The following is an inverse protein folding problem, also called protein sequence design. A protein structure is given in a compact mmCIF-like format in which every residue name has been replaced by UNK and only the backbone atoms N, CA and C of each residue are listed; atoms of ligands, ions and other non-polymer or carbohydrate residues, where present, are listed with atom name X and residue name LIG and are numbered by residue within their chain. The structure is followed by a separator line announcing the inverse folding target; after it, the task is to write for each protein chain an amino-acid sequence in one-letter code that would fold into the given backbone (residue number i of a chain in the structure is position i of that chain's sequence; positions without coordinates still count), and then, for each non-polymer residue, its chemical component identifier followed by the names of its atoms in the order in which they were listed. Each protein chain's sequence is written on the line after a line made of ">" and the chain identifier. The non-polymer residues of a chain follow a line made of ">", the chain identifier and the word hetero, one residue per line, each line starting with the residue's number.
data_IF_094828725573
#
_entry.id   IF_094828725573
#
_cell.length_a   1.000
_cell.length_b   1.000
_cell.length_c   1.000
_cell.angle_alpha   90.00
_cell.angle_beta   90.00
_cell.angle_gamma   90.00
#
_symmetry.space_group_name_H-M   'P 1'
#
loop_
_entity.id
_entity.type
_entity.pdbx_description
1 polymer ?
#
# COMPACT_ATOMS: atom_id res chain seq x y z
N UNK A 1 25.49 3.91 -11.72
CA UNK A 1 26.35 3.76 -10.75
C UNK A 1 27.36 3.09 -10.52
N UNK A 2 28.74 3.17 -10.34
CA UNK A 2 29.69 1.79 -10.48
C UNK A 2 29.64 1.61 -9.08
N UNK A 3 28.93 1.85 -8.24
CA UNK A 3 29.18 1.49 -6.75
C UNK A 3 27.78 1.42 -5.53
N UNK A 4 27.19 1.53 -6.63
CA UNK A 4 25.37 1.72 -5.75
C UNK A 4 24.78 1.28 -6.83
N UNK A 5 23.37 0.15 -6.27
CA UNK A 5 21.63 0.49 -7.08
C UNK A 5 21.53 1.37 -6.74
N UNK A 6 20.57 1.95 -8.11
CA UNK A 6 19.26 2.72 -7.68
C UNK A 6 18.17 2.14 -6.97
N UNK A 7 17.31 3.18 -6.37
CA UNK A 7 16.11 2.73 -5.73
C UNK A 7 15.10 2.02 -6.99
N UNK A 8 15.11 2.19 -8.21
CA UNK A 8 14.28 1.32 -8.29
C UNK A 8 14.95 0.36 -9.60
N UNK A 9 15.83 -0.35 -9.57
CA UNK A 9 16.75 -0.94 -9.81
C UNK A 9 17.08 -2.08 -8.45
N UNK A 10 16.93 -1.47 -7.32
CA UNK A 10 16.46 -2.24 -5.98
C UNK A 10 15.11 -3.07 -5.70
N UNK A 11 14.13 -2.37 -6.29
CA UNK A 11 12.76 -3.21 -5.98
C UNK A 11 12.54 -3.86 -7.23
N UNK A 12 13.58 -3.81 -8.55
CA UNK A 12 13.53 -4.41 -9.42
C UNK A 12 13.81 -6.03 -9.13
N UNK A 13 15.54 -5.89 -8.40
CA UNK A 13 16.01 -7.03 -7.51
C UNK A 13 15.04 -8.18 -6.97
N UNK A 14 14.48 -7.56 -6.25
CA UNK A 14 13.01 -8.21 -5.58
C UNK A 14 12.67 -8.52 -6.13
N UNK A 15 11.44 -7.93 -7.13
CA UNK A 15 10.43 -8.33 -7.99
C UNK A 15 11.27 -9.69 -9.32
N UNK A 16 12.56 -9.49 -9.59
CA UNK A 16 12.79 -10.51 -10.43
C UNK A 16 12.69 -11.79 -9.25
N UNK A 17 13.73 -11.74 -8.18
CA UNK A 17 13.82 -12.81 -7.07
C UNK A 17 12.43 -13.51 -6.91
N UNK A 18 11.15 -12.50 -6.71
CA UNK A 18 9.49 -13.27 -6.21
C UNK A 18 9.29 -14.11 -7.68
N UNK A 19 9.55 -13.37 -8.83
CA UNK A 19 9.15 -14.07 -10.43
C UNK A 19 10.23 -15.27 -10.11
N UNK A 20 11.07 -15.57 -9.99
CA UNK A 20 11.91 -16.45 -10.09
C UNK A 20 11.48 -17.71 -9.01
N UNK A 21 11.45 -17.17 -7.59
CA UNK A 21 10.77 -18.28 -6.74
C UNK A 21 9.43 -18.78 -7.11
N UNK A 22 8.59 -17.88 -7.07
CA UNK A 22 6.86 -18.04 -7.35
C UNK A 22 6.03 -17.91 -8.37
N UNK A 23 6.67 -17.37 -9.37
CA UNK A 23 6.78 -17.70 -10.78
C UNK A 23 5.88 -16.09 -11.17
N UNK A 24 5.71 -15.41 -9.95
CA UNK A 24 4.51 -14.26 -10.26
C UNK A 24 4.85 -13.60 -11.29
N UNK A 25 4.18 -12.86 -12.35
CA UNK A 25 4.23 -12.46 -14.02
C UNK A 25 4.30 -10.71 -13.31
N UNK A 26 4.15 -10.01 -14.88
CA UNK A 26 3.84 -8.82 -14.87
C UNK A 26 2.57 -8.11 -15.05
N UNK A 27 2.18 -9.54 -15.39
CA UNK A 27 0.42 -8.81 -15.67
C UNK A 27 -0.38 -8.95 -14.52
N UNK A 28 0.62 -9.74 -13.40
CA UNK A 28 -0.18 -9.25 -12.23
C UNK A 28 0.37 -8.25 -11.08
N UNK A 29 1.29 -7.81 -11.44
CA UNK A 29 2.22 -6.80 -11.07
C UNK A 29 1.02 -5.56 -11.98
N UNK A 30 1.24 -5.49 -12.82
CA UNK A 30 -0.08 -4.82 -13.56
C UNK A 30 -1.30 -4.70 -13.14
N UNK A 31 -1.81 -5.23 -12.59
CA UNK A 31 -3.04 -5.74 -12.03
C UNK A 31 -3.30 -4.76 -10.82
N UNK A 32 -2.08 -4.80 -9.84
CA UNK A 32 -1.80 -3.55 -8.60
C UNK A 32 -2.10 -2.31 -9.27
N UNK A 33 -1.63 -1.95 -10.41
CA UNK A 33 -1.23 -0.19 -10.69
C UNK A 33 -2.59 -0.27 -11.58
N UNK A 34 -3.51 -1.26 -12.11
CA UNK A 34 -4.61 -0.67 -12.74
C UNK A 34 -5.67 -0.88 -11.47
N UNK A 35 -5.89 -1.60 -10.25
CA UNK A 35 -7.17 -1.48 -9.75
C UNK A 35 -6.62 0.01 -8.66
N UNK A 36 -5.41 0.21 -8.60
CA UNK A 36 -4.67 1.87 -7.91
C UNK A 36 -5.55 3.15 -8.90
N UNK A 37 -4.92 3.01 -10.50
CA UNK A 37 -5.91 3.77 -11.00
C UNK A 37 -7.00 3.63 -11.28
N UNK A 38 -7.84 2.82 -11.05
CA UNK A 38 -9.63 3.04 -10.89
C UNK A 38 -9.95 3.34 -9.77
N UNK A 39 -9.17 3.61 -8.61
CA UNK A 39 -9.56 4.53 -7.47
C UNK A 39 -9.43 5.77 -7.34
N UNK A 40 -8.14 5.90 -8.10
CA UNK A 40 -7.54 7.31 -8.46
C UNK A 40 -8.69 8.21 -9.66
N UNK A 41 -9.59 7.58 -10.59
CA UNK A 41 -10.45 8.11 -11.15
C UNK A 41 -11.75 8.38 -10.54
N UNK A 42 -11.38 7.55 -9.62
CA UNK A 42 -13.27 8.69 -8.29
C UNK A 42 -12.53 9.47 -7.45
N UNK A 43 -11.27 9.84 -7.58
CA UNK A 43 -10.16 10.74 -6.66
C UNK A 43 -9.97 12.23 -7.85
N UNK A 44 -10.95 12.96 -6.62
CA UNK A 44 -10.72 14.23 -7.76
C UNK A 44 -9.42 15.66 -7.64
N UNK A 45 -8.71 15.20 -6.37
CA UNK A 45 -7.43 15.25 -6.29
C UNK A 45 -5.69 14.37 -6.62
N UNK A 46 -6.63 13.33 -7.49
CA UNK A 46 -5.40 12.10 -8.18
C UNK A 46 -4.99 12.98 -8.88
N UNK A 47 -3.22 12.93 -9.10
CA UNK A 47 -2.97 13.41 -10.39
C UNK A 47 -2.81 12.82 -11.56
N UNK A 48 -3.21 11.40 -11.64
CA UNK A 48 -3.59 10.82 -12.80
C UNK A 48 -4.84 9.68 -12.89
N UNK A 49 -5.95 10.49 -13.48
CA UNK A 49 -6.89 9.86 -13.21
C UNK A 49 -7.95 9.59 -14.74
N UNK A 50 -6.55 9.50 -15.91
CA UNK A 50 -7.17 8.98 -17.03
C UNK A 50 -7.23 7.26 -16.96
N UNK A 51 -8.29 6.59 -17.10
CA UNK A 51 -8.15 4.84 -16.98
C UNK A 51 -6.93 3.88 -17.68
N UNK A 52 -5.94 3.19 -17.41
CA UNK A 52 -5.50 2.63 -17.94
C UNK A 52 -5.64 1.07 -17.91
N UNK A 53 -5.31 -0.10 -18.94
CA UNK A 53 -5.51 -1.21 -19.03
C UNK A 53 -3.98 -2.02 -18.82
N UNK A 54 -4.60 -3.00 -18.14
CA UNK A 54 -2.72 -4.12 -18.20
C UNK A 54 -2.35 -3.97 -19.23
N UNK A 55 -2.70 -3.80 -20.92
CA UNK A 55 -1.98 -3.69 -21.72
C UNK A 55 -0.92 -2.37 -22.04
N UNK A 56 -1.88 -1.57 -21.22
CA UNK A 56 -0.94 0.11 -21.59
C UNK A 56 0.24 0.00 -20.36
N UNK A 57 0.00 -0.95 -19.20
CA UNK A 57 1.21 -0.74 -18.00
C UNK A 57 2.57 -1.43 -18.83
N UNK A 58 2.09 -2.98 -19.40
CA UNK A 58 2.83 -3.62 -20.12
C UNK A 58 4.04 -3.34 -21.32
N UNK A 59 3.24 -2.52 -22.13
CA UNK A 59 3.56 -1.96 -23.31
C UNK A 59 4.05 -0.84 -22.65
N UNK A 60 4.19 -0.08 -21.42
CA UNK A 60 4.71 1.44 -20.93
C UNK A 60 6.21 1.23 -20.70
N UNK A 61 7.14 2.23 -20.50
CA UNK A 61 8.71 2.27 -20.72
C UNK A 61 9.25 1.35 -19.60
N UNK A 62 9.91 0.22 -19.90
CA UNK A 62 10.82 -0.30 -18.90
C UNK A 62 11.51 0.85 -18.28
N UNK A 63 11.91 0.81 -17.24
CA UNK A 63 12.32 1.37 -16.04
C UNK A 63 13.83 0.38 -15.80
N UNK A 64 13.66 -0.76 -14.99
CA UNK A 64 14.54 -1.44 -14.64
C UNK A 64 13.63 -2.64 -14.62
N UNK A 65 14.15 -3.20 -15.64
CA UNK A 65 13.30 -4.84 -15.39
C UNK A 65 13.66 -5.62 -14.33
N UNK A 66 12.29 -6.46 -14.15
CA UNK A 66 11.08 -6.34 -14.67
C UNK A 66 9.75 -5.36 -14.96
N UNK A 67 10.31 -3.78 -13.71
CA UNK A 67 9.31 -2.54 -14.17
C UNK A 67 9.18 -2.05 -14.96
N UNK A 68 8.14 -1.57 -15.30
CA UNK A 68 7.29 -0.45 -16.23
C UNK A 68 7.14 0.75 -15.61
N UNK A 69 7.34 1.53 -16.34
CA UNK A 69 7.16 3.25 -16.32
C UNK A 69 5.84 3.17 -15.04
N UNK A 70 4.55 2.22 -15.53
CA UNK A 70 3.39 2.21 -14.70
C UNK A 70 3.63 1.26 -13.47
N UNK A 71 4.40 0.49 -13.26
CA UNK A 71 4.63 -0.16 -12.25
C UNK A 71 5.23 0.88 -10.42
N UNK A 72 5.66 2.13 -11.12
CA UNK A 72 6.48 2.71 -10.53
C UNK A 72 5.68 4.10 -10.09
N UNK A 73 5.86 4.81 -8.86
CA UNK A 73 4.97 5.66 -8.11
C UNK A 73 5.24 6.62 -9.08
N UNK A 74 4.65 8.02 -8.78
CA UNK A 74 4.71 9.17 -9.37
C UNK A 74 5.88 10.03 -8.89
N UNK A 75 6.16 11.34 -9.21
CA UNK A 75 7.17 12.19 -8.40
C UNK A 75 6.40 13.40 -8.39
N UNK A 76 6.31 14.06 -7.40
CA UNK A 76 4.86 15.47 -7.19
C UNK A 76 5.24 15.72 -5.84
N UNK A 77 4.99 16.71 -5.49
CA UNK A 77 4.75 17.68 -4.26
C UNK A 77 3.45 17.53 -3.42
N UNK A 78 3.62 17.06 -2.32
CA UNK A 78 2.35 17.13 -1.67
C UNK A 78 2.70 17.40 0.37
N UNK A 79 1.85 17.44 0.68
CA UNK A 79 1.95 17.36 2.28
C UNK A 79 0.60 16.67 3.04
N UNK A 80 0.82 16.62 4.08
CA UNK A 80 -0.46 15.96 4.92
C UNK A 80 -0.02 16.20 6.05
N UNK A 81 -1.49 16.50 7.09
CA UNK A 81 -1.06 16.67 8.67
C UNK A 81 -2.91 15.49 9.11
N UNK A 82 -1.97 14.60 10.14
CA UNK A 82 -3.15 14.37 11.37
C UNK A 82 -2.81 14.86 12.90
N UNK A 83 -4.18 15.13 12.97
CA UNK A 83 -4.14 15.30 14.83
C UNK A 83 -4.41 14.97 15.65
N UNK A 84 -3.70 14.07 16.60
CA UNK A 84 -3.71 12.75 17.34
C UNK A 84 -4.34 13.75 19.34
N UNK A 85 -5.24 13.11 19.33
CA UNK A 85 -5.09 13.68 20.75
C UNK A 85 -6.04 12.65 21.65
N UNK A 86 -6.25 12.46 22.82
CA UNK A 86 -6.84 11.78 23.59
C UNK A 86 -8.31 11.49 23.43
N UNK A 87 -8.73 9.86 23.40
CA UNK A 87 -9.93 9.84 23.25
C UNK A 87 -11.32 10.44 24.17
N UNK A 88 -10.59 10.69 24.99
CA UNK A 88 -11.50 11.89 26.01
C UNK A 88 -11.80 13.05 25.38
N UNK A 89 -10.93 13.71 24.48
CA UNK A 89 -10.85 15.10 24.30
C UNK A 89 -11.53 14.70 22.99
N UNK A 90 -11.26 13.98 21.95
CA UNK A 90 -11.75 13.63 20.56
C UNK A 90 -13.21 13.35 20.42
N UNK A 91 -13.74 13.01 21.81
CA UNK A 91 -15.14 12.90 21.72
C UNK A 91 -15.83 14.36 21.97
N UNK A 92 -15.71 14.97 22.34
CA UNK A 92 -16.09 16.54 22.24
C UNK A 92 -15.50 17.58 21.19
N UNK A 93 -15.02 16.92 20.05
CA UNK A 93 -14.33 17.46 18.75
C UNK A 93 -15.85 17.03 17.82
N UNK A 94 -15.78 17.97 16.61
CA UNK A 94 -17.30 18.14 16.15
C UNK A 94 -17.05 16.74 14.60
N UNK A 95 -15.63 16.26 14.58
CA UNK A 95 -15.59 14.90 13.79
C UNK A 95 -15.73 13.76 14.42
N UNK A 96 -16.18 13.07 14.05
CA UNK A 96 -16.46 11.35 15.13
C UNK A 96 -15.11 10.59 15.48
N UNK A 97 -14.28 10.54 16.30
CA UNK A 97 -13.30 10.05 16.52
C UNK A 97 -12.74 8.50 15.96
N UNK A 98 -11.61 8.63 15.04
CA UNK A 98 -11.00 7.53 15.00
C UNK A 98 -9.93 6.92 15.71
N UNK A 99 -10.00 5.65 16.41
CA UNK A 99 -8.94 5.29 17.26
C UNK A 99 -7.94 4.67 16.69
N UNK A 100 -6.80 4.82 17.38
CA UNK A 100 -5.41 3.73 16.63
C UNK A 100 -5.89 2.49 18.28
N UNK A 101 -6.30 1.41 17.09
CA UNK A 101 -6.16 -0.01 17.94
C UNK A 101 -5.14 -0.77 17.86
N UNK A 102 -4.46 -0.79 17.13
CA UNK A 102 -2.87 -1.02 17.21
C UNK A 102 -1.79 -0.50 16.61
N UNK A 103 -0.58 -0.89 16.73
CA UNK A 103 0.73 -0.59 16.01
C UNK A 103 1.70 -1.18 16.33
N UNK A 104 2.82 -1.48 14.95
CA UNK A 104 4.06 -1.78 15.38
C UNK A 104 5.19 -1.55 14.23
N UNK A 105 5.91 -1.55 14.56
CA UNK A 105 7.45 -0.78 13.69
C UNK A 105 8.56 -1.97 13.52
N UNK A 106 9.07 -1.99 12.33
CA UNK A 106 10.36 -2.82 12.54
C UNK A 106 11.11 -2.50 11.22
N UNK A 107 12.50 -3.16 11.90
CA UNK A 107 13.63 -2.47 10.91
C UNK A 107 14.09 -3.99 10.71
N UNK A 108 14.63 -4.27 9.18
CA UNK A 108 15.39 -5.59 8.97
C UNK A 108 17.07 -5.32 8.79
N UNK A 109 16.88 -4.00 7.78
CA UNK A 109 18.64 -3.85 7.08
C UNK A 109 18.46 -2.44 7.06
N UNK A 110 19.65 -1.62 5.73
CA UNK A 110 19.94 -0.89 5.36
C UNK A 110 19.73 -0.45 4.34
N UNK A 111 20.56 -1.76 3.98
CA UNK A 111 20.89 -1.58 2.13
C UNK A 111 20.11 -2.98 1.34
N UNK A 112 19.80 -2.49 0.00
CA UNK A 112 19.11 -4.09 -0.37
C UNK A 112 20.05 -5.26 -0.42
N UNK A 113 21.28 -4.73 -0.49
CA UNK A 113 22.09 -5.97 -0.37
C UNK A 113 22.38 -7.08 1.31
N UNK A 114 21.92 -6.02 2.24
CA UNK A 114 21.68 -6.78 3.43
C UNK A 114 20.28 -7.04 4.00
N UNK A 115 19.38 -7.68 2.49
CA UNK A 115 18.23 -7.68 3.13
C UNK A 115 18.39 -9.29 2.57
N UNK A 116 17.79 -10.09 4.18
CA UNK A 116 17.79 -11.38 4.14
C UNK A 116 17.32 -11.99 3.34
N UNK A 117 16.00 -11.78 2.96
CA UNK A 117 15.24 -12.09 2.13
C UNK A 117 14.76 -11.32 0.89
N UNK A 118 14.56 -11.37 0.17
CA UNK A 118 14.12 -10.09 -1.57
C UNK A 118 12.61 -10.26 -1.25
N UNK A 119 12.32 -11.14 -0.68
CA UNK A 119 10.62 -11.63 -1.06
C UNK A 119 9.74 -11.35 0.26
N UNK A 120 10.70 -10.78 1.32
CA UNK A 120 9.77 -10.42 2.73
C UNK A 120 10.26 -9.49 3.52
N UNK A 121 9.46 -8.30 3.58
CA UNK A 121 9.62 -7.41 4.44
C UNK A 121 9.58 -6.84 5.79
N UNK A 122 9.86 -5.99 6.20
CA UNK A 122 9.51 -6.18 7.77
C UNK A 122 8.27 -5.84 8.22
N UNK A 123 7.65 -5.94 7.21
CA UNK A 123 5.70 -5.84 7.68
C UNK A 123 5.48 -7.14 8.21
N UNK A 124 6.15 -8.10 8.22
CA UNK A 124 6.24 -9.40 9.14
C UNK A 124 6.11 -9.39 10.62
N UNK A 125 6.89 -8.38 10.76
CA UNK A 125 7.19 -7.96 12.10
C UNK A 125 5.77 -6.75 12.63
N UNK A 126 6.22 -5.66 11.51
CA UNK A 126 5.52 -4.85 12.04
C UNK A 126 4.09 -5.21 12.44
N UNK A 127 3.14 -6.12 11.12
CA UNK A 127 2.16 -6.19 11.21
C UNK A 127 1.61 -7.60 12.06
N UNK A 128 2.49 -8.39 12.22
CA UNK A 128 1.74 -9.23 13.33
C UNK A 128 1.33 -8.61 14.99
N UNK A 129 2.90 -7.21 15.14
CA UNK A 129 2.48 -6.42 16.10
C UNK A 129 1.28 -5.57 16.07
N UNK A 130 1.15 -5.16 14.99
CA UNK A 130 -0.27 -4.43 15.05
C UNK A 130 -1.67 -5.35 15.16
N UNK A 131 -1.42 -6.58 14.50
CA UNK A 131 -3.08 -7.69 14.86
C UNK A 131 -2.54 -7.59 16.20
N UNK A 132 -1.86 -8.13 16.94
CA UNK A 132 -2.05 -8.82 18.10
C UNK A 132 -2.35 -7.42 18.86
N UNK A 133 -2.02 -6.43 19.24
CA UNK A 133 -1.99 -5.13 19.89
C UNK A 133 -3.92 -5.22 19.85
N UNK A 134 -4.70 -4.77 18.46
CA UNK A 134 -5.77 -4.39 17.90
C UNK A 134 -6.64 -5.29 18.46
N UNK A 135 -6.03 -7.08 18.75
CA UNK A 135 -7.08 -7.94 19.28
C UNK A 135 -7.60 -8.32 17.98
N UNK A 136 -7.46 -8.26 16.45
CA UNK A 136 -8.21 -7.87 15.23
C UNK A 136 -7.77 -9.33 14.59
N UNK A 137 -8.12 -9.84 13.75
CA UNK A 137 -7.71 -10.76 12.02
C UNK A 137 -7.85 -9.58 10.81
N UNK A 138 -7.07 -10.67 10.22
CA UNK A 138 -7.52 -10.17 8.56
C UNK A 138 -8.80 -10.07 8.61
N UNK A 139 -9.80 -10.33 8.88
CA UNK A 139 -10.99 -10.84 8.30
C UNK A 139 -11.40 -9.68 8.94
N UNK A 140 -10.92 -8.92 9.82
CA UNK A 140 -11.80 -7.50 10.21
C UNK A 140 -11.50 -6.02 9.43
N UNK A 141 -10.60 -6.13 8.63
CA UNK A 141 -9.97 -5.25 7.68
C UNK A 141 -11.19 -4.95 6.63
N UNK A 142 -12.09 -4.14 6.57
CA UNK A 142 -12.28 -3.62 5.79
C UNK A 142 -11.57 -2.78 4.21
N UNK A 143 -11.09 -2.44 4.80
CA UNK A 143 -10.18 -0.94 3.76
C UNK A 143 -8.51 -1.23 4.53
N UNK A 144 -7.77 -1.62 3.21
CA UNK A 144 -6.52 -1.59 3.83
C UNK A 144 -5.88 -0.37 2.65
N UNK A 145 -4.76 0.51 3.32
CA UNK A 145 -3.88 1.17 2.40
C UNK A 145 -2.66 1.03 2.82
N UNK A 146 -1.95 0.43 1.56
CA UNK A 146 -0.40 0.30 1.42
C UNK A 146 -0.02 0.92 0.71
N UNK A 147 1.35 1.48 1.25
CA UNK A 147 2.30 2.17 0.61
C UNK A 147 3.16 1.54 -0.38
N UNK A 148 2.56 1.68 -2.03
CA UNK A 148 2.93 1.18 -3.09
C UNK A 148 4.01 2.10 -3.76
N UNK A 149 5.15 2.41 -3.12
CA UNK A 149 6.12 2.87 -4.15
C UNK A 149 6.33 2.41 -5.63
N UNK A 150 5.95 1.13 -6.11
CA UNK A 150 6.23 -0.11 -6.89
C UNK A 150 5.17 -0.65 -6.52
N UNK A 151 4.76 -1.58 -7.49
CA UNK A 151 3.60 -2.13 -7.68
C UNK A 151 4.03 -4.21 -6.81
N UNK A 152 5.63 -4.40 -7.14
CA UNK A 152 6.02 -5.16 -5.97
C UNK A 152 5.79 -5.33 -4.44
N UNK A 153 5.79 -3.54 -4.17
CA UNK A 153 6.25 -3.26 -2.66
C UNK A 153 4.60 -3.99 -2.66
N UNK A 154 3.50 -3.56 -2.92
CA UNK A 154 2.33 -3.76 -2.43
C UNK A 154 2.37 -5.71 -2.01
N UNK A 155 2.53 -6.15 -3.49
CA UNK A 155 2.54 -7.87 -3.38
C UNK A 155 3.75 -8.21 -2.20
N UNK A 156 4.53 -7.97 -2.05
CA UNK A 156 5.61 -8.29 -0.79
C UNK A 156 4.89 -8.15 0.75
N UNK A 157 3.88 -6.53 0.53
CA UNK A 157 3.91 -6.25 1.50
C UNK A 157 2.51 -7.27 2.02
N UNK A 158 1.79 -7.28 1.02
CA UNK A 158 0.55 -8.33 1.38
C UNK A 158 0.26 -9.88 1.74
N UNK A 159 1.68 -10.30 1.31
CA UNK A 159 2.03 -11.65 1.69
C UNK A 159 2.43 -11.75 2.56
N UNK A 160 3.47 -10.74 3.13
CA UNK A 160 4.71 -10.24 4.66
C UNK A 160 3.61 -9.54 5.98
N UNK A 161 2.39 -9.13 5.20
CA UNK A 161 1.40 -9.04 6.57
C UNK A 161 0.48 -10.08 6.78
N UNK A 162 0.25 -11.30 5.68
CA UNK A 162 -0.52 -12.33 6.13
C UNK A 162 -1.42 -12.28 5.59
N UNK A 163 -1.76 -11.41 4.61
CA UNK A 163 -3.49 -11.30 3.90
C UNK A 163 -3.36 -12.78 2.41
N UNK A 164 -2.24 -13.03 2.29
CA UNK A 164 -2.51 -14.39 1.42
C UNK A 164 -0.64 -15.06 1.84
N UNK A 165 -0.84 -15.74 1.39
CA UNK A 165 0.25 -17.07 1.75
C UNK A 165 1.64 -16.87 1.33
N UNK A 166 3.12 -16.99 1.15
CA UNK A 166 4.03 -16.67 0.52
C UNK A 166 4.21 -17.30 -0.80
N UNK A 167 4.44 -16.65 -1.94
CA UNK A 167 4.38 -16.91 -3.63
C UNK A 167 2.32 -16.04 -4.04
N UNK A 168 1.77 -16.25 -3.28
CA UNK A 168 -0.18 -16.17 -3.48
C UNK A 168 -0.26 -14.36 -4.06
N UNK A 169 0.61 -13.94 -3.63
CA UNK A 169 0.28 -12.06 -3.73
C UNK A 169 -0.20 -11.85 -4.91
N UNK A 170 0.64 -12.75 -6.21
CA UNK A 170 0.21 -12.25 -7.63
C UNK A 170 -1.19 -12.62 -8.01
N UNK A 171 -1.85 -14.22 -7.45
CA UNK A 171 -2.79 -14.69 -7.28
C UNK A 171 -4.11 -13.89 -6.46
N UNK A 172 -3.42 -13.21 -5.51
CA UNK A 172 -4.66 -12.21 -4.61
C UNK A 172 -5.03 -11.19 -5.14
N UNK A 173 -4.45 -10.72 -6.01
CA UNK A 173 -4.14 -9.61 -6.54
C UNK A 173 -5.11 -9.24 -7.97
N UNK A 174 -5.33 -10.89 -8.40
CA UNK A 174 -5.93 -11.04 -9.58
C UNK A 174 -7.42 -10.53 -9.58
N UNK A 175 -7.81 -10.42 -11.34
CA UNK A 175 -9.21 -10.32 -11.48
C UNK A 175 -9.52 -8.62 -10.93
N UNK A 176 -8.51 -7.80 -10.33
CA UNK A 176 -8.47 -6.63 -10.25
C UNK A 176 -9.78 -6.57 -8.62
N UNK A 177 -9.10 -7.91 -7.84
CA UNK A 177 -9.92 -7.73 -6.29
C UNK A 177 -9.54 -6.59 -5.90
N UNK A 178 -8.59 -5.56 -6.00
CA UNK A 178 -8.42 -4.79 -5.02
C UNK A 178 -8.73 -3.16 -5.32
N UNK A 179 -9.82 -3.43 -6.38
CA UNK A 179 -9.70 -2.47 -7.43
C UNK A 179 -11.75 -1.42 -6.81
N UNK A 180 -12.36 -0.99 -7.09
CA UNK A 180 -13.87 -0.78 -6.75
C UNK A 180 -14.49 -1.69 -7.06
N UNK A 181 -15.73 -1.97 -5.93
CA UNK A 181 -15.98 -2.95 -6.30
C UNK A 181 -15.61 -4.46 -6.03
N UNK A 182 -13.85 -4.36 -5.87
CA UNK A 182 -13.66 -5.93 -5.37
C UNK A 182 -14.00 -6.14 -3.92
N UNK A 183 -13.67 -7.42 -3.41
CA UNK A 183 -13.56 -8.10 -2.04
C UNK A 183 -12.61 -7.52 -0.93
N UNK A 184 -11.64 -6.54 -1.68
CA UNK A 184 -10.12 -6.29 -0.66
C UNK A 184 -10.07 -4.71 -1.36
N UNK A 185 -11.12 -3.97 -1.16
CA UNK A 185 -10.61 -2.42 -1.38
C UNK A 185 -9.16 -1.91 -0.90
N UNK A 186 -8.36 -1.37 -1.46
CA UNK A 186 -6.81 -1.37 -1.27
C UNK A 186 -6.32 0.60 -1.90
N UNK A 187 -5.97 0.96 -1.20
CA UNK A 187 -5.33 2.37 -1.86
C UNK A 187 -6.48 3.42 -2.84
N UNK A 188 -7.78 3.20 -2.17
CA UNK A 188 -8.88 3.83 -2.37
C UNK A 188 -8.48 5.73 -2.28
N UNK A 189 -7.78 6.21 -2.07
CA UNK A 189 -7.31 7.42 -2.65
C UNK A 189 -6.52 7.07 -4.08
N UNK A 190 -6.07 6.59 -4.62
CA UNK A 190 -5.28 6.36 -5.69
C UNK A 190 -3.76 5.96 -5.67
N UNK A 191 -3.32 5.85 -4.11
CA UNK A 191 -2.06 5.11 -3.76
C UNK A 191 -0.97 6.06 -4.59
N UNK A 192 0.38 5.65 -4.27
CA UNK A 192 1.62 7.19 -5.04
C UNK A 192 1.93 6.52 -6.25
N UNK A 193 0.59 5.76 -6.85
CA UNK A 193 1.06 4.53 -8.04
C UNK A 193 0.26 6.13 -9.01
N UNK A 194 -0.83 7.02 -8.45
CA UNK A 194 -1.79 7.78 -9.51
C UNK A 194 -2.37 9.10 -8.51
N UNK A 195 -2.19 8.78 -7.32
CA UNK A 195 -2.80 10.08 -6.44
C UNK A 195 -1.87 11.35 -6.45
N UNK A 196 -0.55 10.41 -5.90
CA UNK A 196 0.72 11.46 -4.82
C UNK A 196 1.49 11.10 -4.74
N UNK A 197 3.07 11.08 -5.06
CA UNK A 197 4.48 10.76 -4.25
C UNK A 197 5.16 11.87 -4.13
N UNK A 198 5.23 12.03 -2.55
CA UNK A 198 6.11 13.20 -2.58
C UNK A 198 7.65 12.61 -1.87
N UNK A 199 7.85 11.50 -1.89
CA UNK A 199 8.26 10.72 -1.27
C UNK A 199 8.68 10.17 0.00
N UNK A 200 7.85 10.43 0.61
CA UNK A 200 6.94 10.47 2.37
C UNK A 200 5.55 10.13 2.26
N UNK A 201 5.21 9.13 1.68
CA UNK A 201 4.05 8.62 1.02
C UNK A 201 2.58 8.07 2.60
N UNK A 202 3.36 7.52 3.65
CA UNK A 202 3.09 6.91 4.69
C UNK A 202 1.45 7.30 5.09
N UNK A 203 1.59 9.37 5.62
CA UNK A 203 0.64 9.84 6.16
C UNK A 203 -0.03 9.79 5.02
N UNK A 204 -0.23 10.02 3.82
CA UNK A 204 -1.37 9.74 3.29
C UNK A 204 -2.50 8.22 3.06
N UNK A 205 -2.12 7.60 3.26
CA UNK A 205 -2.30 6.19 3.67
C UNK A 205 -3.10 6.47 4.74
N UNK A 206 -2.77 7.19 5.93
CA UNK A 206 -3.73 7.38 7.40
C UNK A 206 -4.69 8.48 7.06
N UNK A 207 -4.49 9.54 6.56
CA UNK A 207 -5.75 10.53 6.23
C UNK A 207 -6.49 9.79 5.19
N UNK A 208 -6.60 9.09 4.30
CA UNK A 208 -7.67 8.07 3.52
C UNK A 208 -8.49 7.36 4.50
N UNK A 209 -7.55 6.47 5.33
CA UNK A 209 -8.37 5.77 6.11
C UNK A 209 -9.01 6.40 7.45
N UNK A 210 -8.47 7.07 7.36
CA UNK A 210 -9.61 8.26 8.77
C UNK A 210 -10.67 8.90 7.92
N UNK A 211 -10.49 9.18 6.87
CA UNK A 211 -11.50 9.94 5.31
C UNK A 211 -12.69 8.07 5.15
N UNK A 212 -12.10 6.86 5.35
CA UNK A 212 -12.92 5.97 4.83
C UNK A 212 -13.83 5.60 5.72
N UNK A 213 -13.78 5.31 7.32
CA UNK A 213 -13.67 5.31 8.28
C UNK A 213 -14.90 6.04 8.78
N UNK A 214 -14.68 7.28 8.48
CA UNK A 214 -15.73 9.01 8.87
C UNK A 214 -16.70 8.74 7.53
N UNK A 215 -16.87 7.79 6.57
CA UNK A 215 -17.28 7.87 5.57
C UNK A 215 -17.41 9.43 4.60
N UNK A 216 -16.55 9.99 4.63
CA UNK A 216 -15.80 11.12 3.75
C UNK A 216 -15.10 11.19 2.62
N UNK A 217 -15.38 10.15 2.30
CA UNK A 217 -14.57 9.47 0.35
C UNK A 217 -15.42 9.54 -0.46
N UNK A 218 -16.92 10.06 -0.02
CA UNK A 218 -17.76 10.34 -1.92
C UNK A 218 -17.86 9.18 -2.42
N UNK A 219 -17.41 9.60 -4.05
CA UNK A 219 -17.58 8.79 -4.92
C UNK A 219 -16.64 6.65 -4.68
N UNK A 220 -15.47 7.25 -3.74
CA UNK A 220 -14.90 6.15 -3.67
C UNK A 220 -14.85 5.51 -1.94
N UNK A 221 -15.92 5.84 -1.75
CA UNK A 221 -16.35 4.92 -0.53
C UNK A 221 -16.58 3.85 -0.48
N UNK A 222 -15.40 3.01 0.84
CA UNK A 222 -15.93 1.84 0.69
C UNK A 222 -17.48 1.64 1.88
N UNK A 223 -18.46 1.19 1.29
CA UNK A 223 -19.49 0.94 2.18
C UNK A 223 -19.38 0.03 3.55
N UNK A 224 -19.63 0.88 4.80
CA UNK A 224 -19.82 0.39 6.00
C UNK A 224 -18.16 -0.07 6.14
N UNK A 225 -17.42 0.94 6.00
CA UNK A 225 -16.07 0.80 6.32
C UNK A 225 -15.48 1.41 7.73
N UNK A 226 -15.26 0.54 8.71
CA UNK A 226 -14.87 0.98 10.41
C UNK A 226 -14.03 0.55 10.90
N UNK A 227 -13.06 -0.36 9.76
CA UNK A 227 -11.53 -0.65 10.25
C UNK A 227 -10.77 -0.77 9.34
N UNK A 228 -9.74 -0.07 9.53
CA UNK A 228 -8.36 0.33 8.28
C UNK A 228 -6.94 -0.42 8.56
N UNK A 229 -6.41 -1.25 7.87
CA UNK A 229 -4.77 -1.22 8.15
C UNK A 229 -3.93 0.02 7.17
N UNK A 230 -3.47 0.56 8.04
CA UNK A 230 -2.26 1.26 6.60
C UNK A 230 -0.81 0.81 7.33
N UNK A 231 -0.28 0.29 5.87
CA UNK A 231 1.18 0.27 6.05
C UNK A 231 2.37 0.57 5.05
N UNK A 232 3.20 1.59 5.84
CA UNK A 232 4.16 3.01 4.92
C UNK A 232 5.70 1.65 5.00
N UNK A 233 6.02 1.30 4.22
CA UNK A 233 7.12 1.04 3.63
C UNK A 233 8.43 2.34 3.87
N UNK A 234 9.73 2.00 4.61
CA UNK A 234 10.86 2.99 4.38
C UNK A 234 11.96 2.67 3.84
N UNK A 235 12.78 3.12 3.36
CA UNK A 235 14.06 2.82 3.32
C UNK A 235 14.18 2.36 2.03
N UNK A 236 14.70 1.37 1.15
CA UNK A 236 14.57 -0.03 0.26
C UNK A 236 13.99 -1.02 0.76
N UNK A 237 12.69 -1.04 0.90
CA UNK A 237 12.23 -2.78 1.60
C UNK A 237 12.99 -2.63 3.33
N UNK A 238 13.33 -1.33 3.89
CA UNK A 238 13.85 -2.13 5.21
C UNK A 238 13.31 -1.29 6.29
N UNK A 239 12.30 -0.79 5.94
CA UNK A 239 11.80 -0.29 7.79
C UNK A 239 10.12 -0.44 7.57
N UNK A 240 9.19 -0.85 8.35
CA UNK A 240 7.91 -0.59 7.90
C UNK A 240 7.05 -0.42 8.71
N UNK A 241 6.25 0.48 9.53
CA UNK A 241 5.27 0.58 10.58
C UNK A 241 3.42 0.27 9.85
N UNK A 242 2.94 -0.41 10.46
CA UNK A 242 1.72 -0.56 10.03
C UNK A 242 0.88 -0.25 11.37
N UNK A 243 -0.17 0.32 11.27
CA UNK A 243 -1.50 1.17 12.04
C UNK A 243 -2.58 -0.11 11.62
N UNK A 244 -3.08 0.01 12.65
CA UNK A 244 -4.74 -0.65 12.40
C UNK A 244 -5.98 0.82 13.10
N UNK A 245 -6.77 1.59 12.15
CA UNK A 245 -7.37 2.69 12.81
C UNK A 245 -8.98 1.94 12.66
N UNK A 246 -9.85 2.24 13.86
CA UNK A 246 -11.19 1.90 13.32
C UNK A 246 -12.54 3.04 14.34
N UNK A 247 -13.63 2.48 14.65
CA UNK A 247 -14.53 3.46 15.17
C UNK A 247 -15.37 2.32 15.90
N UNK A 248 -15.76 2.48 16.94
CA UNK A 248 -16.99 2.27 17.64
C UNK A 248 -18.18 1.75 16.61
#
# INVERSE_FOLDING_TARGET
>A
EPYGISTVGAYALAAQRHMHEYGTTSEQLAEIAVATRKWACLNPKARMQDPITIDDVMNSRVIASPLHLLDCCLVTDAGGAVVLTSLERARDLKKAPVQLLGSGEAHTHRMISQMPDLTQTAAAISGKLAFERAGLTHGDIDVAEIYDSFTITVLLTLESLGFCGKGEGGAFVSNQRTAPGGDFPMNTQGGALSYTHPGMFGIFTVIEAVRQIRGECGPRQVPDARVALCNGTGGTLSSTGTIILGRD
#
